data_IF_088913944274
#
_entry.id   IF_088913944274
#
_cell.length_a   1.000
_cell.length_b   1.000
_cell.length_c   1.000
_cell.angle_alpha   90.00
_cell.angle_beta   90.00
_cell.angle_gamma   90.00
#
_symmetry.space_group_name_H-M   'P 1'
#
loop_
_entity.id
_entity.type
_entity.pdbx_description
1 polymer ?
#
# COMPACT_ATOMS: atom_id res chain seq x y z
N UNK A 1 -1.08 -13.70 18.36
CA UNK A 1 -1.39 -13.06 17.03
C UNK A 1 -1.77 -13.83 16.14
N UNK A 2 -3.19 -13.69 15.41
CA UNK A 2 -3.51 -14.47 14.42
C UNK A 2 -2.35 -14.46 13.50
N UNK A 3 -1.54 -15.28 12.39
CA UNK A 3 -1.18 -15.33 11.37
C UNK A 3 -1.75 -15.07 10.61
N UNK A 4 -1.19 -13.55 9.13
CA UNK A 4 -2.33 -13.24 8.63
C UNK A 4 -2.19 -14.37 7.93
N UNK A 5 -3.80 -14.85 7.00
CA UNK A 5 -3.94 -15.72 6.31
C UNK A 5 -3.30 -15.45 4.21
N UNK A 6 -3.23 -16.44 4.03
CA UNK A 6 -2.36 -16.11 2.39
C UNK A 6 -3.42 -14.94 1.83
N UNK A 7 -4.81 -15.20 2.06
CA UNK A 7 -5.74 -14.07 1.38
C UNK A 7 -5.21 -12.70 1.91
N UNK A 8 -5.68 -12.90 2.85
CA UNK A 8 -5.01 -11.26 3.57
C UNK A 8 -3.74 -10.94 3.34
N UNK A 9 -2.82 -12.07 3.37
CA UNK A 9 -1.47 -11.32 2.70
C UNK A 9 -1.71 -10.94 1.21
N UNK A 10 -2.51 -11.24 0.70
CA UNK A 10 -2.79 -10.75 -0.24
C UNK A 10 -3.52 -9.52 -1.01
N UNK A 11 -4.69 -9.34 -0.51
CA UNK A 11 -5.27 -8.08 -0.11
C UNK A 11 -4.14 -7.20 0.22
N UNK A 12 -3.30 -7.37 1.28
CA UNK A 12 -2.40 -5.94 1.96
C UNK A 12 -0.72 -6.00 1.58
N UNK A 13 -1.08 -6.38 0.34
CA UNK A 13 0.88 -6.51 -0.18
C UNK A 13 0.67 -7.10 -1.95
N UNK A 14 0.79 -8.47 -1.73
CA UNK A 14 1.24 -9.18 -2.92
C UNK A 14 0.25 -8.41 -4.23
N UNK A 15 -0.81 -8.42 -4.31
CA UNK A 15 -1.75 -7.53 -5.23
C UNK A 15 -1.70 -6.07 -5.24
N UNK A 16 -0.66 -5.21 -4.63
CA UNK A 16 -0.76 -3.69 -4.94
C UNK A 16 0.85 -3.84 -5.30
N UNK A 17 0.61 -1.86 -5.44
CA UNK A 17 1.77 -1.68 -6.43
C UNK A 17 3.21 -1.26 -5.16
N UNK A 18 4.90 -1.62 -4.99
CA UNK A 18 5.12 -1.76 -4.22
C UNK A 18 6.47 -0.32 -4.13
N UNK A 19 6.19 0.94 -3.21
CA UNK A 19 6.82 1.74 -3.51
C UNK A 19 8.08 1.82 -2.71
N UNK A 20 9.16 2.32 -2.70
CA UNK A 20 10.65 2.75 -1.73
C UNK A 20 10.23 3.85 -0.88
N UNK A 21 9.44 4.76 -0.97
CA UNK A 21 9.05 5.83 0.16
C UNK A 21 7.76 5.94 0.29
N UNK A 22 7.30 6.72 0.89
CA UNK A 22 6.02 7.24 1.40
C UNK A 22 5.62 8.34 0.23
N UNK A 23 6.74 9.14 0.16
CA UNK A 23 6.81 10.09 -1.27
C UNK A 23 6.52 9.86 -2.55
N UNK A 24 7.41 8.64 -2.81
CA UNK A 24 6.92 7.88 -4.32
C UNK A 24 5.37 7.35 -4.40
N UNK A 25 4.74 6.89 -3.40
CA UNK A 25 3.77 6.03 -2.91
C UNK A 25 2.42 7.50 -3.27
N UNK A 26 2.47 8.33 -2.43
CA UNK A 26 1.97 9.51 -2.42
C UNK A 26 1.92 10.57 -3.81
N UNK A 27 3.38 10.73 -4.58
CA UNK A 27 3.53 11.07 -5.63
C UNK A 27 2.45 10.18 -6.80
N UNK A 28 2.44 9.06 -6.67
CA UNK A 28 1.77 7.65 -7.61
C UNK A 28 0.42 8.00 -7.01
N UNK A 29 -0.42 8.42 -6.33
CA UNK A 29 -1.53 8.99 -5.90
C UNK A 29 -2.03 10.25 -6.62
N UNK A 30 -1.07 11.13 -6.48
CA UNK A 30 -1.29 12.54 -7.27
C UNK A 30 -1.26 12.07 -8.55
N UNK A 31 -0.48 11.36 -9.58
CA UNK A 31 -0.14 11.46 -10.65
C UNK A 31 -1.38 10.79 -11.23
N UNK A 32 -2.16 9.54 -10.39
CA UNK A 32 -3.30 9.21 -10.51
C UNK A 32 -4.58 10.09 -10.30
N UNK A 33 -4.49 10.82 -10.18
CA UNK A 33 -5.64 11.61 -9.43
C UNK A 33 -6.51 11.55 -8.31
N UNK A 34 -5.97 10.39 -7.63
CA UNK A 34 -6.32 10.21 -6.20
C UNK A 34 -5.91 10.15 -5.09
N UNK A 35 -5.23 11.45 -5.30
CA UNK A 35 -4.20 11.39 -3.56
C UNK A 35 -5.77 11.93 -2.28
N UNK A 36 -6.66 12.15 -2.66
CA UNK A 36 -7.98 12.44 -1.93
C UNK A 36 -8.18 10.99 -1.17
N UNK A 37 -8.31 10.06 -2.23
CA UNK A 37 -9.01 8.79 -2.14
C UNK A 37 -8.32 7.75 -1.40
N UNK A 38 -7.18 8.04 -1.47
CA UNK A 38 -5.80 6.73 -1.28
C UNK A 38 -4.70 7.28 0.07
N UNK A 39 -4.42 6.48 1.02
CA UNK A 39 -3.36 6.90 1.59
C UNK A 39 -2.38 5.75 1.52
N UNK A 40 -1.00 6.18 1.84
CA UNK A 40 0.08 6.03 1.90
C UNK A 40 0.24 5.33 3.30
N UNK A 41 0.80 3.68 3.27
CA UNK A 41 1.08 2.85 4.69
C UNK A 41 2.38 2.07 4.15
N UNK A 42 2.89 2.18 5.15
CA UNK A 42 4.07 0.88 5.37
C UNK A 42 3.34 -0.76 5.22
N UNK A 43 4.23 -1.26 4.64
CA UNK A 43 3.54 -2.81 4.65
C UNK A 43 4.26 -3.90 5.83
N UNK A 44 3.76 -3.91 6.74
CA UNK A 44 4.33 -4.93 7.58
C UNK A 44 4.89 -6.09 7.17
N UNK A 45 4.69 -6.85 5.85
CA UNK A 45 4.30 -8.01 5.28
C UNK A 45 5.77 -8.18 4.83
N UNK A 46 6.09 -6.63 3.83
CA UNK A 46 6.95 -6.56 2.97
C UNK A 46 8.09 -5.05 3.15
N UNK A 47 7.60 -4.55 4.07
CA UNK A 47 8.28 -3.58 4.43
C UNK A 47 8.49 -2.37 3.27
N UNK A 48 7.55 -2.57 2.34
CA UNK A 48 7.35 -1.23 1.58
C UNK A 48 6.11 -0.73 1.37
N UNK A 49 5.73 0.58 0.94
CA UNK A 49 4.83 1.26 0.72
C UNK A 49 3.92 1.13 0.17
N UNK A 50 3.04 1.02 0.10
CA UNK A 50 1.22 0.95 0.05
C UNK A 50 0.31 1.84 -0.87
N UNK A 51 -0.32 1.94 -1.27
CA UNK A 51 -2.15 2.59 -1.01
C UNK A 51 -2.61 2.14 -0.87
N UNK A 52 -3.61 2.37 0.16
CA UNK A 52 -4.70 1.80 0.84
C UNK A 52 -6.07 2.93 0.55
N UNK A 53 -7.66 2.35 -0.29
CA UNK A 53 -8.48 3.88 -0.08
C UNK A 53 -8.59 4.04 1.06
N UNK A 54 -8.95 5.02 1.38
CA UNK A 54 -9.08 6.18 2.77
C UNK A 54 -9.77 5.47 3.71
#
# INVERSE_FOLDING_TARGET
MKKPTAAEKKRQCTSKRRYRSQGDALDAALLAGTERQRKAYLCPLCQRWHLTSA
#
